data_IF_095659911085
#
_entry.id   IF_095659911085
#
_cell.length_a   1.000
_cell.length_b   1.000
_cell.length_c   1.000
_cell.angle_alpha   90.00
_cell.angle_beta   90.00
_cell.angle_gamma   90.00
#
_symmetry.space_group_name_H-M   'P 1'
#
loop_
_entity.id
_entity.type
_entity.pdbx_description
1 polymer ?
#
# COMPACT_ATOMS: atom_id res chain seq x y z
N UNK A 1 2.89 -9.46 -0.11
CA UNK A 1 2.81 -8.19 -0.72
C UNK A 1 3.78 -7.51 -0.14
N UNK A 2 4.48 -6.65 -1.06
CA UNK A 2 5.65 -6.02 -1.34
C UNK A 2 5.15 -4.53 -1.18
N UNK A 3 5.61 -3.53 -0.22
CA UNK A 3 6.04 -2.05 -0.36
C UNK A 3 6.97 -1.60 -0.70
N UNK A 4 7.66 -0.88 -1.44
CA UNK A 4 9.24 -0.11 -1.35
C UNK A 4 8.88 1.21 -1.62
N UNK A 5 9.83 1.84 -0.91
CA UNK A 5 10.28 3.58 -1.07
C UNK A 5 11.68 3.68 -1.29
N UNK A 6 11.60 3.35 -2.52
CA UNK A 6 13.36 3.38 -3.30
C UNK A 6 13.52 5.07 -3.46
N UNK A 7 15.26 5.25 -3.51
CA UNK A 7 15.29 6.83 -3.49
C UNK A 7 14.52 7.35 -4.87
N UNK A 8 14.69 8.80 -4.71
CA UNK A 8 13.60 9.32 -5.99
C UNK A 8 14.40 10.05 -6.88
N UNK A 9 15.98 10.49 -6.49
CA UNK A 9 16.79 11.37 -7.63
C UNK A 9 16.42 12.42 -7.46
N UNK A 10 15.94 13.29 -6.68
CA UNK A 10 15.21 14.62 -6.73
C UNK A 10 16.33 16.00 -6.42
N UNK A 11 16.41 16.77 -7.71
CA UNK A 11 16.79 17.68 -7.66
C UNK A 11 17.57 18.91 -6.50
N UNK A 12 16.69 18.81 -5.32
CA UNK A 12 16.87 19.30 -4.38
C UNK A 12 18.28 18.77 -3.57
N UNK A 13 18.88 17.17 -3.86
CA UNK A 13 19.94 16.79 -3.32
C UNK A 13 20.90 17.69 -4.08
N UNK A 14 20.81 18.65 -4.86
CA UNK A 14 21.95 19.39 -5.20
C UNK A 14 22.97 20.65 -4.49
N UNK A 15 22.11 21.11 -3.17
CA UNK A 15 22.56 21.63 -2.08
C UNK A 15 22.80 21.00 -1.25
N UNK A 16 22.44 19.49 -0.75
CA UNK A 16 22.92 18.93 0.30
C UNK A 16 24.91 18.38 0.20
N UNK A 17 25.24 19.02 -0.29
CA UNK A 17 27.00 19.30 -1.06
C UNK A 17 27.42 17.66 -1.86
N UNK A 18 26.41 16.97 -2.15
CA UNK A 18 26.63 15.76 -3.30
C UNK A 18 27.31 16.79 -4.70
N UNK A 19 27.94 17.36 -4.34
CA UNK A 19 28.32 17.55 -6.37
C UNK A 19 28.99 16.84 -6.70
N UNK A 20 28.95 15.64 -7.91
CA UNK A 20 29.91 15.21 -8.57
C UNK A 20 30.05 15.80 -9.98
N UNK A 21 30.95 17.09 -10.12
CA UNK A 21 31.40 17.62 -11.54
C UNK A 21 32.08 15.95 -12.61
N UNK A 22 31.69 15.48 -13.68
CA UNK A 22 32.09 14.16 -14.08
C UNK A 22 33.76 14.23 -13.76
N UNK A 23 34.54 15.13 -13.18
CA UNK A 23 36.24 15.04 -12.76
C UNK A 23 36.50 14.93 -11.50
N UNK A 24 35.86 14.94 -10.50
CA UNK A 24 36.55 14.82 -9.39
C UNK A 24 36.84 13.59 -8.69
N UNK A 25 37.94 13.01 -8.12
CA UNK A 25 38.55 11.60 -7.62
C UNK A 25 37.90 11.63 -6.51
N UNK A 26 37.21 10.72 -5.90
CA UNK A 26 36.69 10.65 -4.58
C UNK A 26 37.52 10.00 -3.39
N UNK A 27 37.38 11.27 -2.83
CA UNK A 27 38.24 11.20 -1.20
C UNK A 27 37.57 10.15 -0.30
N UNK A 28 37.66 8.82 0.02
CA UNK A 28 36.81 7.84 0.79
C UNK A 28 35.94 8.64 2.22
N UNK A 29 36.11 9.66 2.45
CA UNK A 29 35.80 10.03 3.77
C UNK A 29 34.48 11.06 4.23
N UNK A 30 33.58 10.94 3.18
CA UNK A 30 32.10 11.51 3.29
C UNK A 30 31.11 11.27 2.34
N UNK A 31 30.58 9.88 3.01
CA UNK A 31 29.31 9.14 1.90
C UNK A 31 28.05 9.75 2.71
N UNK A 32 27.94 10.81 2.23
CA UNK A 32 26.07 10.86 2.58
C UNK A 32 25.25 10.09 1.32
N UNK A 33 24.18 9.77 2.72
CA UNK A 33 22.97 8.92 1.50
C UNK A 33 22.81 9.27 -0.02
N UNK A 34 23.15 7.89 -0.75
CA UNK A 34 23.66 8.38 -2.07
C UNK A 34 22.05 8.31 -3.03
N UNK A 35 21.27 9.66 -2.72
CA UNK A 35 20.29 9.77 -3.32
C UNK A 35 20.01 9.66 -4.82
N UNK A 36 21.41 10.20 -5.31
CA UNK A 36 21.76 10.73 -6.88
C UNK A 36 22.35 9.12 -7.53
N UNK A 37 21.53 9.23 -8.86
CA UNK A 37 21.77 8.30 -9.63
C UNK A 37 22.04 8.73 -11.07
N UNK A 38 23.12 8.85 -12.26
CA UNK A 38 22.65 8.72 -13.40
C UNK A 38 20.93 7.58 -13.50
N UNK A 39 20.22 8.24 -14.40
CA UNK A 39 19.31 7.33 -14.39
C UNK A 39 19.05 6.12 -15.06
N UNK A 40 19.94 5.96 -15.97
CA UNK A 40 20.40 4.62 -15.79
C UNK A 40 21.18 3.99 -14.97
N UNK A 41 21.64 4.35 -13.79
CA UNK A 41 22.17 3.54 -12.75
C UNK A 41 21.51 3.41 -11.89
N UNK A 42 20.28 4.30 -12.10
CA UNK A 42 18.90 4.26 -10.85
C UNK A 42 18.07 3.22 -11.00
N UNK A 43 17.96 3.12 -12.60
CA UNK A 43 16.81 1.89 -13.29
C UNK A 43 18.12 0.53 -13.59
N UNK A 44 19.34 0.44 -13.48
CA UNK A 44 19.92 -0.28 -13.46
C UNK A 44 19.71 -1.24 -12.39
N UNK A 45 20.05 -0.45 -11.30
CA UNK A 45 19.45 -0.85 -9.38
C UNK A 45 18.30 -1.52 -9.51
N UNK A 46 17.06 -0.72 -9.94
CA UNK A 46 15.60 -1.05 -9.54
C UNK A 46 15.65 -2.32 -10.39
N UNK A 47 16.48 -2.52 -11.52
CA UNK A 47 15.80 -3.55 -12.62
C UNK A 47 16.31 -5.07 -12.04
N UNK A 48 17.36 -5.15 -11.00
CA UNK A 48 17.54 -6.20 -10.45
C UNK A 48 16.62 -6.68 -9.09
N UNK A 49 16.17 -5.36 -8.39
CA UNK A 49 15.89 -5.58 -7.28
C UNK A 49 14.42 -5.95 -7.39
N UNK A 50 13.93 -5.57 -8.43
CA UNK A 50 11.92 -5.57 -8.99
C UNK A 50 12.02 -7.32 -9.15
N UNK A 51 13.31 -7.32 -10.55
CA UNK A 51 13.62 -8.87 -11.14
C UNK A 51 13.05 -10.06 -9.97
N UNK A 52 13.81 -9.71 -8.81
CA UNK A 52 14.00 -10.64 -7.63
C UNK A 52 12.62 -10.55 -6.63
N UNK A 53 12.03 -9.06 -6.98
CA UNK A 53 10.85 -9.55 -6.02
C UNK A 53 9.59 -9.84 -6.68
N UNK A 54 9.58 -9.64 -7.61
CA UNK A 54 8.53 -10.42 -8.85
C UNK A 54 9.20 -11.96 -8.51
N UNK A 55 9.71 -12.13 -8.17
CA UNK A 55 10.26 -14.12 -8.09
C UNK A 55 9.85 -14.37 -6.68
N UNK A 56 10.00 -13.67 -5.63
CA UNK A 56 9.47 -13.57 -4.11
C UNK A 56 7.90 -13.32 -4.01
N UNK A 57 7.23 -12.99 -5.18
CA UNK A 57 5.46 -12.38 -4.83
C UNK A 57 5.15 -13.93 -4.57
N UNK A 58 4.05 -14.35 -4.41
CA UNK A 58 3.00 -15.43 -4.73
C UNK A 58 2.18 -14.89 -5.73
N UNK A 59 1.86 -15.80 -6.36
CA UNK A 59 1.37 -15.34 -7.59
C UNK A 59 -0.31 -14.57 -7.40
N UNK A 60 -1.01 -14.31 -6.41
CA UNK A 60 -1.72 -13.36 -5.68
C UNK A 60 -1.16 -12.41 -5.07
N UNK A 61 0.22 -12.25 -5.30
CA UNK A 61 0.89 -11.31 -4.21
C UNK A 61 0.93 -9.78 -5.51
N UNK A 62 0.76 -8.71 -4.76
CA UNK A 62 0.61 -7.32 -5.24
C UNK A 62 1.79 -6.82 -4.43
N UNK A 63 2.58 -5.30 -5.44
CA UNK A 63 4.08 -4.83 -5.10
C UNK A 63 3.57 -3.18 -5.59
N UNK A 64 3.96 -2.61 -4.06
CA UNK A 64 3.63 -0.95 -4.50
C UNK A 64 4.80 -0.64 -4.40
N UNK A 65 5.15 0.68 -5.09
CA UNK A 65 6.35 1.60 -5.43
C UNK A 65 5.89 3.13 -5.61
N UNK A 66 6.89 3.46 -4.19
CA UNK A 66 6.52 4.66 -4.20
C UNK A 66 7.10 5.72 -5.36
N UNK A 67 6.75 6.67 -5.71
CA UNK A 67 8.36 7.22 -6.24
C UNK A 67 6.99 8.79 -6.82
N UNK A 68 8.05 9.85 -6.55
CA UNK A 68 7.53 11.46 -7.25
C UNK A 68 7.42 11.25 -8.94
N UNK A 69 7.60 12.79 -9.47
CA UNK A 69 7.51 12.51 -10.67
C UNK A 69 8.73 12.51 -11.35
N UNK A 70 10.28 12.79 -10.84
CA UNK A 70 11.24 12.49 -11.73
C UNK A 70 11.35 11.28 -12.54
N UNK A 71 11.20 9.82 -12.05
CA UNK A 71 11.08 8.76 -12.59
C UNK A 71 9.91 7.69 -12.82
N UNK A 72 8.83 8.54 -12.22
CA UNK A 72 7.76 7.29 -11.93
C UNK A 72 7.73 6.71 -13.68
N UNK A 73 7.72 7.98 -14.63
CA UNK A 73 7.20 7.30 -16.23
C UNK A 73 8.51 6.10 -16.46
N UNK A 74 9.84 6.27 -16.21
CA UNK A 74 10.78 5.31 -16.19
C UNK A 74 10.68 4.19 -15.28
N UNK A 75 10.09 4.06 -14.81
CA UNK A 75 9.77 3.33 -13.57
C UNK A 75 8.51 2.13 -13.90
N UNK A 76 7.81 2.93 -14.54
CA UNK A 76 6.55 2.14 -15.03
C UNK A 76 6.78 1.48 -15.95
N UNK A 77 7.60 2.01 -16.84
CA UNK A 77 8.00 0.94 -18.85
C UNK A 77 8.70 0.02 -18.00
N UNK A 78 9.70 0.43 -17.10
CA UNK A 78 10.66 -1.05 -16.62
C UNK A 78 9.59 -1.96 -15.27
N UNK A 79 8.48 -1.48 -14.84
CA UNK A 79 7.78 -2.68 -14.03
C UNK A 79 6.82 -3.17 -15.07
N UNK A 80 6.36 -2.77 -16.33
CA UNK A 80 5.91 -3.25 -17.44
C UNK A 80 6.47 -4.48 -18.48
N UNK A 81 7.70 -4.28 -17.84
CA UNK A 81 8.76 -5.33 -18.77
C UNK A 81 8.83 -6.08 -18.06
N UNK A 82 9.35 -5.80 -16.22
CA UNK A 82 9.16 -6.88 -15.49
C UNK A 82 8.04 -7.24 -15.21
N UNK A 83 7.01 -7.05 -14.99
CA UNK A 83 5.74 -7.81 -14.62
C UNK A 83 4.20 -7.94 -15.62
N UNK A 84 4.63 -8.16 -16.77
CA UNK A 84 3.67 -7.58 -17.68
C UNK A 84 2.93 -6.59 -17.78
N UNK A 85 2.19 -5.67 -18.61
CA UNK A 85 1.33 -4.51 -18.49
C UNK A 85 0.03 -4.95 -18.10
N UNK A 86 -0.33 -6.16 -18.48
CA UNK A 86 -1.54 -7.11 -18.54
C UNK A 86 -1.70 -6.99 -16.93
N UNK A 87 -0.31 -7.14 -16.53
CA UNK A 87 -0.29 -6.93 -14.64
C UNK A 87 -0.11 -5.75 -13.91
N UNK A 88 -0.69 -4.53 -14.54
CA UNK A 88 -0.81 -3.54 -13.86
C UNK A 88 -1.96 -3.03 -13.51
N UNK A 89 -2.16 -2.97 -12.35
CA UNK A 89 -3.35 -2.57 -11.16
C UNK A 89 -3.97 -0.98 -11.40
N UNK A 90 -3.17 -0.48 -10.97
CA UNK A 90 -3.88 1.52 -11.06
C UNK A 90 -1.89 1.87 -10.36
N UNK A 91 -1.82 3.31 -10.50
CA UNK A 91 -1.06 4.77 -10.00
C UNK A 91 -2.56 5.17 -8.92
N UNK A 92 -1.65 5.07 -7.49
CA UNK A 92 -2.55 5.50 -7.26
C UNK A 92 -1.74 7.43 -6.97
N UNK A 93 -2.42 7.75 -6.48
CA UNK A 93 -2.24 9.42 -6.91
C UNK A 93 -2.42 10.04 -4.82
N UNK A 94 -1.27 10.05 -4.39
CA UNK A 94 -1.28 10.00 -3.10
C UNK A 94 -1.51 11.64 -2.76
N UNK A 95 -1.92 12.71 -2.06
CA UNK A 95 -1.90 13.86 -2.06
C UNK A 95 -0.90 13.87 -0.31
N UNK A 96 0.20 14.28 -0.72
CA UNK A 96 1.61 14.25 0.76
C UNK A 96 1.16 15.64 1.60
N UNK A 97 0.72 16.19 0.80
CA UNK A 97 0.92 18.02 1.54
C UNK A 97 -0.70 18.41 1.84
N UNK A 98 -1.12 18.84 3.04
CA UNK A 98 -2.05 19.80 3.06
C UNK A 98 -2.21 21.06 2.09
N UNK A 99 -3.08 21.68 1.55
CA UNK A 99 -3.48 23.00 1.07
C UNK A 99 -2.86 24.10 1.97
N UNK A 100 -2.02 24.83 1.75
CA UNK A 100 -1.36 26.35 2.40
C UNK A 100 -0.04 25.66 2.48
N UNK A 101 1.02 26.39 1.88
CA UNK A 101 2.63 26.91 1.64
C UNK A 101 3.39 26.48 1.08
N UNK A 102 3.39 26.84 0.05
CA UNK A 102 4.50 26.82 -1.12
C UNK A 102 4.20 28.21 -2.22
N UNK A 103 5.15 29.23 -2.27
CA UNK A 103 5.15 30.12 -2.92
C UNK A 103 5.66 29.28 -4.50
N UNK A 104 5.78 28.62 -4.77
CA UNK A 104 6.34 27.63 -5.96
C UNK A 104 6.22 29.30 -7.45
N UNK A 105 7.79 29.27 -7.87
CA UNK A 105 7.55 30.92 -8.95
C UNK A 105 6.90 30.59 -10.08
N UNK A 106 6.07 29.34 -10.25
CA UNK A 106 5.64 28.85 -11.59
C UNK A 106 3.98 28.84 -11.02
N UNK A 107 3.42 29.32 -9.41
CA UNK A 107 2.00 29.34 -9.21
C UNK A 107 1.25 28.17 -9.17
N UNK A 108 2.23 26.80 -9.70
CA UNK A 108 1.71 25.61 -9.27
C UNK A 108 2.37 24.57 -7.67
N UNK A 109 1.33 24.67 -7.12
CA UNK A 109 1.77 23.77 -6.14
C UNK A 109 1.89 22.07 -6.43
N UNK A 110 3.21 21.58 -6.32
CA UNK A 110 3.50 20.36 -6.42
C UNK A 110 2.32 19.22 -4.96
N UNK A 111 1.37 19.01 -4.98
CA UNK A 111 1.22 18.76 -3.41
C UNK A 111 0.82 16.96 -3.91
N UNK A 112 1.34 15.94 -4.85
CA UNK A 112 1.51 14.69 -5.08
C UNK A 112 2.67 14.17 -5.48
N UNK A 113 2.08 12.55 -4.61
CA UNK A 113 2.93 11.83 -5.49
C UNK A 113 2.33 10.42 -5.51
N UNK A 114 3.11 9.74 -6.32
CA UNK A 114 2.83 8.27 -7.08
C UNK A 114 3.55 7.04 -6.14
N UNK A 115 1.97 6.17 -6.54
CA UNK A 115 2.37 5.11 -5.93
C UNK A 115 2.20 3.78 -7.01
N UNK A 116 2.90 3.43 -7.58
CA UNK A 116 2.44 2.51 -9.05
C UNK A 116 2.56 0.95 -8.14
N UNK A 117 1.18 0.11 -8.95
CA UNK A 117 0.86 -1.05 -7.87
C UNK A 117 0.45 -1.93 -9.25
N UNK A 118 1.54 -3.18 -9.17
CA UNK A 118 1.49 -4.26 -9.83
C UNK A 118 0.87 -5.72 -9.15
N UNK A 119 0.04 -6.09 -10.06
CA UNK A 119 -0.22 -7.85 -9.15
C UNK A 119 0.98 -8.70 -9.63
N UNK A 120 1.43 -10.05 -9.06
CA UNK A 120 2.17 -10.89 -9.76
C UNK A 120 1.41 -11.51 -11.25
N UNK A 121 0.26 -11.90 -10.75
CA UNK A 121 -0.44 -12.47 -11.88
C UNK A 121 -2.27 -11.76 -11.53
N UNK A 122 -2.60 -10.88 -12.22
CA UNK A 122 -3.85 -10.19 -12.00
C UNK A 122 -4.89 -10.88 -12.15
N UNK A 123 -5.05 -11.64 -12.84
CA UNK A 123 -6.40 -12.94 -12.98
C UNK A 123 -6.69 -13.88 -11.33
N UNK A 124 -5.27 -13.72 -10.55
CA UNK A 124 -5.29 -14.75 -9.43
C UNK A 124 -5.78 -13.59 -8.02
N UNK A 125 -5.42 -12.78 -8.21
CA UNK A 125 -5.47 -11.28 -7.46
C UNK A 125 -6.95 -10.93 -6.61
N UNK A 126 -7.12 -10.90 -5.67
CA UNK A 126 -7.99 -10.77 -4.99
C UNK A 126 -7.93 -9.46 -4.24
N UNK A 127 -8.89 -8.33 -3.80
CA UNK A 127 -9.08 -7.05 -3.45
C UNK A 127 -9.72 -7.01 -2.38
N UNK A 128 -9.51 -6.60 -1.14
CA UNK A 128 -10.03 -6.32 0.20
C UNK A 128 -11.25 -4.98 -0.37
N UNK A 129 -12.06 -4.57 0.18
CA UNK A 129 -13.25 -3.80 0.68
C UNK A 129 -13.00 -2.67 2.12
N UNK A 130 -12.84 -1.73 1.57
CA UNK A 130 -13.10 -0.30 3.09
C UNK A 130 -13.97 -0.63 3.94
N UNK A 131 -14.11 -0.90 4.99
CA UNK A 131 -15.28 -1.06 5.80
C UNK A 131 -16.01 0.51 5.28
N UNK A 132 -17.73 0.06 5.82
CA UNK A 132 -18.61 1.32 5.52
C UNK A 132 -19.01 2.16 6.65
N UNK A 133 -19.14 3.38 6.43
CA UNK A 133 -19.49 3.93 7.78
C UNK A 133 -21.19 3.31 8.05
N UNK A 134 -21.31 2.36 8.75
CA UNK A 134 -22.78 2.11 8.99
C UNK A 134 -23.40 2.91 10.06
N UNK A 135 -23.70 4.04 10.28
CA UNK A 135 -24.12 5.02 10.58
C UNK A 135 -25.53 5.41 9.36
N UNK A 136 -25.24 5.46 8.20
CA UNK A 136 -26.08 5.24 7.25
C UNK A 136 -27.10 4.39 7.19
N UNK A 137 -26.85 3.04 8.10
CA UNK A 137 -27.52 2.19 7.69
C UNK A 137 -28.67 2.30 8.93
N UNK A 138 -30.03 2.90 8.64
CA UNK A 138 -30.75 3.29 9.67
C UNK A 138 -32.11 2.56 9.73
N UNK A 139 -32.49 2.20 8.06
CA UNK A 139 -33.68 0.91 8.19
C UNK A 139 -33.79 -0.13 8.61
N UNK A 140 -34.72 -0.82 9.03
CA UNK A 140 -34.91 -2.29 9.00
C UNK A 140 -36.35 -2.60 8.78
N UNK A 141 -36.18 -4.24 8.29
CA UNK A 141 -37.27 -5.02 7.56
C UNK A 141 -37.36 -6.53 8.22
N UNK A 142 -37.91 -7.17 7.97
CA UNK A 142 -38.27 -8.71 8.24
C UNK A 142 -37.13 -9.59 8.27
N UNK A 143 -36.45 -9.04 6.99
CA UNK A 143 -34.27 -10.07 6.78
C UNK A 143 -33.34 -9.18 7.95
N UNK A 144 -33.90 -8.45 8.63
CA UNK A 144 -32.50 -7.29 9.49
C UNK A 144 -31.39 -8.78 10.10
N UNK A 145 -32.10 -9.88 10.41
CA UNK A 145 -31.21 -11.07 10.75
C UNK A 145 -29.97 -11.33 9.76
N UNK A 146 -30.34 -11.70 8.47
CA UNK A 146 -29.58 -12.48 7.91
C UNK A 146 -29.24 -11.12 6.73
N UNK A 147 -30.06 -10.24 6.66
CA UNK A 147 -29.65 -9.05 5.77
C UNK A 147 -28.77 -7.96 6.24
N UNK A 148 -29.12 -7.32 7.77
CA UNK A 148 -28.84 -6.40 8.60
C UNK A 148 -29.63 -5.09 8.18
N UNK A 149 -29.37 -4.37 8.90
CA UNK A 149 -29.82 -2.53 8.45
C UNK A 149 -29.78 -2.29 6.96
N UNK A 150 -30.63 -1.16 6.36
CA UNK A 150 -30.48 -0.95 5.02
C UNK A 150 -31.02 0.88 5.16
N UNK A 151 -30.39 1.43 3.87
CA UNK A 151 -31.08 2.62 3.27
C UNK A 151 -31.34 3.06 1.70
N UNK A 152 -32.17 3.85 1.53
CA UNK A 152 -33.16 3.77 0.24
C UNK A 152 -31.95 4.58 -0.32
N UNK A 153 -31.85 4.13 -1.33
CA UNK A 153 -31.42 5.05 -2.87
C UNK A 153 -31.91 4.94 -4.04
N UNK A 154 -31.92 6.11 -4.86
CA UNK A 154 -32.93 5.92 -5.86
C UNK A 154 -32.28 5.46 -6.82
N UNK A 155 -34.25 4.44 -7.20
CA UNK A 155 -33.67 3.79 -8.59
C UNK A 155 -33.47 4.32 -10.21
N UNK A 156 -33.21 5.61 -10.18
CA UNK A 156 -33.65 6.35 -11.09
C UNK A 156 -32.40 7.31 -11.40
N UNK A 157 -31.97 7.68 -12.41
CA UNK A 157 -30.61 8.78 -12.51
C UNK A 157 -31.02 10.04 -13.59
N UNK A 158 -30.13 10.80 -13.29
CA UNK A 158 -30.61 11.71 -14.44
C UNK A 158 -29.82 11.32 -15.53
N UNK A 159 -30.32 12.30 -16.62
CA UNK A 159 -30.03 11.60 -18.31
C UNK A 159 -29.58 13.10 -18.84
N UNK A 160 -28.31 13.41 -19.22
CA UNK A 160 -27.81 14.41 -19.68
C UNK A 160 -26.67 14.65 -20.54
N UNK A 161 -26.30 15.24 -21.36
CA UNK A 161 -25.24 15.53 -22.32
C UNK A 161 -23.68 15.22 -21.14
N UNK A 162 -23.98 15.95 -20.16
CA UNK A 162 -22.84 16.10 -19.19
C UNK A 162 -22.71 14.86 -18.27
N UNK A 163 -23.40 14.28 -18.19
CA UNK A 163 -23.36 12.74 -17.46
C UNK A 163 -24.05 11.83 -17.80
N UNK A 164 -24.34 10.91 -17.27
CA UNK A 164 -25.66 9.45 -18.21
C UNK A 164 -26.64 9.72 -19.18
N UNK A 165 -26.02 9.55 -20.58
CA UNK A 165 -27.05 9.82 -21.53
C UNK A 165 -28.37 8.78 -21.74
N UNK A 166 -29.42 9.67 -22.26
CA UNK A 166 -30.36 8.54 -22.00
C UNK A 166 -30.33 7.10 -22.37
N UNK A 167 -31.15 6.01 -21.89
CA UNK A 167 -31.38 4.36 -22.35
C UNK A 167 -31.96 4.37 -22.53
N UNK A 168 -33.16 3.81 -23.79
CA UNK A 168 -34.15 3.79 -24.07
C UNK A 168 -34.65 2.39 -23.26
N UNK A 169 -33.54 1.40 -23.23
CA UNK A 169 -34.05 0.09 -22.66
C UNK A 169 -33.92 -0.21 -20.99
N UNK A 170 -33.79 1.54 -20.59
CA UNK A 170 -33.88 1.85 -18.56
C UNK A 170 -35.31 2.39 -18.74
N UNK A 171 -35.90 2.37 -19.26
CA UNK A 171 -37.34 3.37 -19.46
C UNK A 171 -38.28 2.24 -19.62
N UNK A 172 -38.63 1.73 -18.95
CA UNK A 172 -39.85 0.47 -18.84
C UNK A 172 -40.75 1.33 -17.86
N UNK A 173 -42.08 0.41 -17.61
CA UNK A 173 -42.83 0.15 -16.66
C UNK A 173 -43.01 -0.37 -15.74
N UNK A 174 -43.03 0.19 -14.27
CA UNK A 174 -43.21 -0.63 -13.11
C UNK A 174 -44.53 -0.97 -12.94
N UNK A 175 -44.98 -2.17 -11.65
CA UNK A 175 -46.00 -2.09 -10.99
C UNK A 175 -45.77 -1.48 -9.77
N UNK A 176 -46.48 -0.55 -9.57
CA UNK A 176 -46.76 -0.12 -8.00
C UNK A 176 -48.13 -1.04 -7.27
N UNK A 177 -48.02 -0.73 -6.03
CA UNK A 177 -48.49 -1.31 -4.96
C UNK A 177 -49.96 -1.68 -5.16
N UNK A 178 -50.70 -0.53 -5.69
CA UNK A 178 -52.07 -0.81 -6.08
C UNK A 178 -52.05 -1.20 -7.49
N UNK A 179 -51.26 -1.96 -8.04
CA UNK A 179 -51.52 -2.92 -9.41
C UNK A 179 -50.96 -1.76 -10.38
N UNK A 180 -51.65 -0.50 -10.10
CA UNK A 180 -51.22 0.10 -11.64
C UNK A 180 -49.56 0.28 -12.17
N UNK A 181 -49.67 0.48 -13.62
CA UNK A 181 -48.31 0.87 -14.06
C UNK A 181 -47.83 2.25 -13.47
N UNK A 182 -46.53 2.21 -13.68
CA UNK A 182 -46.26 3.89 -13.92
C UNK A 182 -44.67 3.66 -14.36
N UNK A 183 -44.52 5.05 -14.84
CA UNK A 183 -43.01 5.43 -15.71
C UNK A 183 -42.57 6.11 -14.52
N UNK A 184 -41.30 6.64 -14.81
CA UNK A 184 -40.03 7.48 -13.94
C UNK A 184 -41.19 9.06 -14.08
N UNK A 185 -41.69 9.42 -13.36
CA UNK A 185 -42.71 10.59 -13.25
C UNK A 185 -41.91 11.71 -13.67
N UNK A 186 -40.33 11.77 -13.54
CA UNK A 186 -39.77 13.05 -14.29
C UNK A 186 -39.23 12.63 -15.98
N UNK A 187 -39.78 11.77 -16.00
CA UNK A 187 -39.98 11.46 -17.50
C UNK A 187 -40.92 11.88 -18.29
N UNK A 188 -42.48 11.79 -17.56
CA UNK A 188 -43.63 11.98 -17.89
C UNK A 188 -43.80 13.29 -18.21
N UNK A 189 -42.44 14.34 -17.02
CA UNK A 189 -42.96 15.94 -17.39
C UNK A 189 -42.00 16.30 -18.27
N UNK A 190 -40.34 15.78 -18.57
CA UNK A 190 -39.59 16.10 -19.17
C UNK A 190 -39.08 14.61 -19.87
N UNK A 191 -39.45 14.68 -21.40
CA UNK A 191 -39.05 13.34 -22.20
C UNK A 191 -37.58 12.86 -22.66
N UNK A 192 -37.23 11.71 -21.88
CA UNK A 192 -35.79 11.25 -22.26
C UNK A 192 -34.43 12.37 -20.88
N UNK A 193 -35.19 12.47 -19.53
CA UNK A 193 -34.44 13.42 -18.57
C UNK A 193 -34.06 12.58 -17.50
N UNK A 194 -34.44 11.33 -17.18
CA UNK A 194 -34.13 10.50 -16.39
C UNK A 194 -33.98 8.61 -17.19
N UNK A 195 -33.28 7.79 -16.52
CA UNK A 195 -33.40 6.35 -16.72
C UNK A 195 -33.66 5.54 -15.40
N UNK A 196 -34.03 4.81 -15.52
CA UNK A 196 -33.61 3.38 -14.01
C UNK A 196 -32.45 3.11 -13.88
N UNK A 197 -31.74 2.65 -12.95
CA UNK A 197 -30.15 2.34 -13.11
C UNK A 197 -30.26 0.84 -12.83
N UNK A 198 -31.15 -0.11 -12.99
CA UNK A 198 -31.44 -1.25 -13.13
C UNK A 198 -31.52 -2.04 -14.68
N UNK A 199 -31.12 -2.35 -15.40
CA UNK A 199 -32.08 -3.32 -16.78
C UNK A 199 -33.66 -4.07 -16.15
N UNK A 200 -34.52 -3.85 -16.78
CA UNK A 200 -35.56 -4.99 -16.34
C UNK A 200 -35.55 -5.88 -16.04
N UNK A 201 -34.71 -7.20 -16.47
CA UNK A 201 -34.28 -8.20 -15.61
C UNK A 201 -33.69 -7.99 -14.21
N UNK A 202 -32.94 -7.12 -14.30
CA UNK A 202 -31.99 -7.34 -13.30
C UNK A 202 -33.14 -6.22 -12.11
N UNK A 203 -33.96 -5.63 -12.06
CA UNK A 203 -34.95 -5.16 -11.41
C UNK A 203 -36.29 -6.04 -11.34
N UNK A 204 -36.43 -7.06 -12.06
CA UNK A 204 -37.42 -7.91 -11.47
C UNK A 204 -37.01 -8.75 -10.60
N UNK A 205 -35.65 -9.40 -10.84
CA UNK A 205 -34.34 -10.18 -9.60
C UNK A 205 -34.74 -9.05 -8.13
N UNK A 206 -34.08 -8.03 -8.55
CA UNK A 206 -34.55 -7.29 -7.26
C UNK A 206 -35.68 -7.23 -6.39
N UNK A 207 -36.54 -6.79 -7.31
CA UNK A 207 -38.06 -6.79 -6.74
C UNK A 207 -38.49 -8.20 -6.00
N UNK A 208 -38.61 -8.95 -6.45
CA UNK A 208 -39.22 -10.66 -6.20
C UNK A 208 -37.98 -10.80 -4.86
N UNK A 209 -37.10 -10.21 -5.05
CA UNK A 209 -36.43 -10.46 -3.93
C UNK A 209 -36.14 -9.28 -2.60
N UNK A 210 -37.45 -8.32 -2.88
CA UNK A 210 -37.64 -7.37 -1.52
C UNK A 210 -36.61 -5.91 -1.53
N UNK A 211 -35.53 -6.26 -2.46
CA UNK A 211 -35.07 -5.00 -2.20
C UNK A 211 -35.31 -4.08 -3.06
N UNK A 212 -36.68 -3.76 -3.59
CA UNK A 212 -37.41 -2.97 -3.97
C UNK A 212 -38.48 -1.98 -3.08
N UNK A 213 -38.42 -1.11 -2.95
CA UNK A 213 -39.88 0.10 -2.34
C UNK A 213 -40.13 0.74 -2.82
N UNK A 214 -41.36 1.16 -3.21
CA UNK A 214 -41.89 1.94 -4.03
C UNK A 214 -43.09 2.36 -3.03
N UNK A 215 -43.13 3.83 -3.14
CA UNK A 215 -43.38 5.08 -2.29
C UNK A 215 -44.39 5.74 -3.13
N UNK A 216 -45.41 6.16 -2.69
CA UNK A 216 -46.09 7.45 -2.97
C UNK A 216 -45.52 8.65 -3.04
N UNK A 217 -44.87 9.52 -3.85
CA UNK A 217 -44.60 10.81 -3.59
C UNK A 217 -45.57 12.25 -4.11
N UNK A 218 -45.51 13.14 -3.59
CA UNK A 218 -46.21 14.73 -3.94
C UNK A 218 -45.18 15.38 -4.76
N UNK A 219 -45.59 15.58 -5.98
CA UNK A 219 -44.68 17.08 -6.81
C UNK A 219 -45.32 18.65 -6.38
N UNK A 220 -44.35 19.02 -6.56
CA UNK A 220 -44.84 20.54 -5.85
C UNK A 220 -46.15 21.19 -6.06
N UNK A 221 -46.51 20.81 -7.46
CA UNK A 221 -47.82 21.45 -7.68
C UNK A 221 -49.23 20.13 -6.77
N UNK A 222 -48.59 19.88 -6.11
CA UNK A 222 -50.05 18.63 -4.98
C UNK A 222 -50.15 17.45 -6.28
N UNK A 223 -49.43 16.97 -7.45
CA UNK A 223 -49.96 15.45 -7.87
C UNK A 223 -48.74 14.54 -7.25
N UNK A 224 -49.73 13.18 -7.04
CA UNK A 224 -49.51 12.08 -6.02
C UNK A 224 -48.85 11.49 -7.59
N UNK A 225 -47.38 10.77 -7.08
CA UNK A 225 -46.83 10.22 -8.15
C UNK A 225 -45.86 8.52 -7.26
N UNK A 226 -45.73 7.48 -7.86
CA UNK A 226 -45.07 6.26 -7.28
C UNK A 226 -43.28 6.91 -7.97
N UNK A 227 -42.65 6.53 -6.58
CA UNK A 227 -41.59 6.48 -6.60
C UNK A 227 -40.48 5.24 -6.44
N UNK A 228 -39.77 4.34 -7.01
CA UNK A 228 -39.00 3.19 -7.00
C UNK A 228 -37.55 3.59 -6.42
N UNK A 229 -37.15 3.15 -5.00
CA UNK A 229 -36.15 2.74 -4.76
C UNK A 229 -35.40 1.81 -4.37
N UNK A 230 -34.62 1.66 -4.40
CA UNK A 230 -33.44 0.42 -3.88
C UNK A 230 -33.50 0.30 -3.04
N UNK A 231 -33.40 -1.03 -1.76
CA UNK A 231 -32.83 -0.98 -0.71
C UNK A 231 -31.38 -1.28 -0.70
N UNK A 232 -30.26 -0.70 0.02
CA UNK A 232 -29.04 -1.49 0.01
C UNK A 232 -28.91 -1.78 1.37
N UNK A 233 -28.49 -3.17 1.60
CA UNK A 233 -28.15 -3.83 2.92
C UNK A 233 -26.91 -3.73 3.65
N UNK A 234 -26.60 -3.98 4.88
CA UNK A 234 -25.32 -3.88 5.17
C UNK A 234 -24.16 -5.82 5.42
N UNK A 235 -24.95 -6.41 5.50
CA UNK A 235 -24.66 -7.99 5.18
C UNK A 235 -24.63 -8.88 4.06
N UNK A 236 -25.52 -8.19 3.12
CA UNK A 236 -25.66 -8.30 1.78
C UNK A 236 -25.69 -7.57 0.57
N UNK A 237 -25.29 -8.92 -0.83
CA UNK A 237 -25.00 -7.49 -1.94
C UNK A 237 -25.48 -8.94 -3.18
N UNK A 238 -25.52 -8.03 -3.93
CA UNK A 238 -26.09 -8.56 -5.25
C UNK A 238 -25.01 -8.90 -6.39
N UNK A 239 -25.08 -10.09 -6.81
CA UNK A 239 -24.16 -10.71 -7.78
C UNK A 239 -24.68 -10.87 -9.00
N UNK A 240 -24.39 -9.45 -9.81
CA UNK A 240 -24.82 -9.16 -10.75
C UNK A 240 -24.45 -10.11 -12.31
N UNK A 241 -23.22 -10.77 -12.10
CA UNK A 241 -23.53 -12.06 -13.26
C UNK A 241 -24.10 -12.68 -12.47
N UNK A 242 -24.60 -13.04 -14.35
CA UNK A 242 -26.14 -14.53 -14.91
C UNK A 242 -25.17 -15.54 -14.01
N UNK A 243 -26.11 -16.76 -13.47
CA UNK A 243 -27.24 -16.08 -13.30
C UNK A 243 -27.36 -15.22 -12.00
N UNK A 244 -28.20 -14.52 -11.53
CA UNK A 244 -27.76 -13.13 -10.60
C UNK A 244 -28.47 -13.83 -9.41
N UNK A 245 -27.39 -13.54 -8.31
CA UNK A 245 -27.52 -14.28 -6.66
C UNK A 245 -27.05 -13.12 -5.70
N UNK A 246 -27.71 -13.81 -4.28
CA UNK A 246 -27.35 -12.63 -3.57
C UNK A 246 -26.62 -13.48 -2.68
N UNK A 247 -25.25 -12.64 -2.23
CA UNK A 247 -24.06 -12.93 -1.57
C UNK A 247 -24.14 -12.65 -0.15
N UNK A 248 -24.09 -13.07 1.02
CA UNK A 248 -24.15 -12.80 2.47
C UNK A 248 -22.57 -12.34 2.32
N UNK A 249 -22.55 -11.47 2.61
CA UNK A 249 -20.76 -10.87 2.85
C UNK A 249 -21.15 -9.07 3.69
N UNK A 250 -20.41 -8.68 4.22
CA UNK A 250 -20.20 -7.34 4.83
C UNK A 250 -20.21 -6.44 3.37
N UNK A 251 -20.98 -5.46 3.54
CA UNK A 251 -20.75 -4.26 2.32
C UNK A 251 -19.50 -3.74 2.72
N UNK A 252 -18.64 -3.25 1.46
CA UNK A 252 -17.28 -2.51 1.71
C UNK A 252 -17.69 -1.83 0.63
N UNK A 253 -16.54 -0.77 0.99
CA UNK A 253 -16.34 0.39 -0.02
C UNK A 253 -14.97 0.19 -1.12
N UNK A 254 -15.04 0.84 -2.23
CA UNK A 254 -14.03 0.30 -2.98
C UNK A 254 -12.66 0.91 -2.84
N UNK A 255 -11.17 0.27 -2.75
CA UNK A 255 -10.13 1.49 -2.09
C UNK A 255 -10.21 2.49 -3.53
N UNK A 256 -9.92 3.91 -3.53
CA UNK A 256 -10.02 4.95 -4.17
C UNK A 256 -8.68 4.81 -4.90
N UNK A 257 -7.99 5.27 -5.68
CA UNK A 257 -6.43 4.89 -6.62
C UNK A 257 -6.52 6.57 -6.44
N UNK A 258 -6.88 7.46 -5.69
CA UNK A 258 -6.82 8.91 -5.40
C UNK A 258 -6.93 9.02 -3.30
N UNK A 259 -5.73 9.05 -2.96
CA UNK A 259 -5.24 9.42 -1.22
C UNK A 259 -5.37 10.46 -1.24
N UNK A 260 -6.27 11.30 -0.66
CA UNK A 260 -6.65 12.87 -0.45
C UNK A 260 -7.23 13.02 0.75
N UNK A 261 -6.51 12.02 2.14
CA UNK A 261 -7.19 12.31 3.19
C UNK A 261 -6.70 12.89 3.74
N UNK A 262 -7.09 14.36 4.21
CA UNK A 262 -5.75 14.88 5.42
C UNK A 262 -4.96 14.56 7.03
N UNK A 263 -5.44 13.12 6.97
CA UNK A 263 -4.97 12.53 8.08
C UNK A 263 -3.70 11.64 7.53
N UNK A 264 -3.23 11.59 6.13
CA UNK A 264 -2.62 10.96 5.28
C UNK A 264 -1.49 11.80 4.73
N UNK A 265 -0.55 12.72 5.13
CA UNK A 265 0.16 13.35 5.09
C UNK A 265 1.39 13.53 5.22
N UNK A 266 2.41 13.49 4.94
CA UNK A 266 3.93 13.79 5.41
C UNK A 266 3.94 14.00 6.43
N UNK A 267 3.33 14.86 6.72
CA UNK A 267 3.78 15.77 8.48
C UNK A 267 2.67 15.18 9.32
N UNK A 268 1.90 14.38 9.14
CA UNK A 268 1.34 13.29 10.37
C UNK A 268 2.82 11.81 10.21
N UNK A 269 3.65 11.61 9.34
CA UNK A 269 4.26 10.41 9.84
C UNK A 269 5.44 11.03 10.72
N UNK A 270 6.11 12.11 10.02
CA UNK A 270 6.92 13.08 10.64
C UNK A 270 6.55 13.11 12.33
N UNK A 271 5.53 13.22 12.59
CA UNK A 271 5.00 14.04 13.82
C UNK A 271 4.80 12.51 14.63
N UNK A 272 4.63 11.61 13.99
CA UNK A 272 4.67 9.99 14.87
C UNK A 272 6.20 9.42 14.93
N UNK A 273 6.98 9.76 14.16
CA UNK A 273 8.24 9.64 14.57
C UNK A 273 8.90 10.41 15.38
N UNK A 274 8.42 11.44 15.13
CA UNK A 274 9.38 12.25 16.53
C UNK A 274 8.95 11.86 17.56
N UNK A 275 7.43 11.22 18.22
CA UNK A 275 7.14 11.01 19.36
C UNK A 275 7.39 9.88 19.65
N UNK A 276 8.47 9.04 18.74
CA UNK A 276 8.72 8.04 19.30
C UNK A 276 10.23 7.81 19.48
N UNK A 277 10.69 8.63 18.34
CA UNK A 277 12.20 8.59 19.12
C UNK A 277 13.01 9.48 20.09
N UNK A 278 11.94 10.74 19.99
CA UNK A 278 12.06 12.58 20.63
C UNK A 278 13.09 12.82 19.97
N UNK A 279 13.27 12.91 18.79
CA UNK A 279 14.44 13.55 17.78
C UNK A 279 13.61 14.24 16.67
N UNK A 280 14.21 15.28 16.50
CA UNK A 280 13.75 16.54 15.48
C UNK A 280 14.10 16.44 14.17
N UNK A 281 15.62 15.89 14.01
CA UNK A 281 16.33 15.86 13.08
C UNK A 281 15.90 14.75 12.00
N UNK A 282 15.22 14.19 11.69
CA UNK A 282 14.29 13.29 10.64
C UNK A 282 14.01 13.43 9.66
N UNK A 283 14.44 13.09 8.34
CA UNK A 283 14.10 13.07 7.10
C UNK A 283 12.47 12.57 7.32
N UNK A 284 11.67 13.38 6.27
CA UNK A 284 10.11 12.63 6.11
C UNK A 284 9.61 11.42 5.94
N UNK A 285 9.57 10.37 6.97
CA UNK A 285 8.70 9.00 6.91
C UNK A 285 7.99 8.87 6.38
N UNK A 286 7.07 8.09 5.70
CA UNK A 286 5.74 7.61 4.78
C UNK A 286 5.25 7.48 5.84
N UNK A 287 3.87 8.15 5.92
CA UNK A 287 2.78 8.26 6.99
C UNK A 287 2.19 6.53 6.97
N UNK A 288 1.85 6.49 8.61
CA UNK A 288 1.86 5.03 8.64
C UNK A 288 0.25 4.41 8.37
N UNK A 289 -0.83 5.18 8.47
CA UNK A 289 -2.34 5.37 7.70
C UNK A 289 -1.79 4.84 6.09
N UNK A 290 -0.85 5.73 5.40
CA UNK A 290 -0.67 5.02 4.41
C UNK A 290 -0.42 3.96 3.68
N UNK A 291 0.91 3.52 4.67
CA UNK A 291 0.77 2.06 4.43
C UNK A 291 -0.28 1.30 5.10
N UNK A 292 -0.95 1.34 6.06
CA UNK A 292 -2.16 0.88 6.23
C UNK A 292 -3.20 0.65 4.74
N UNK A 293 -3.12 1.69 4.55
CA UNK A 293 -4.36 1.72 3.41
C UNK A 293 -3.95 0.48 2.36
N UNK A 294 -2.94 1.09 2.21
CA UNK A 294 -2.53 0.16 0.98
C UNK A 294 -2.26 -1.49 1.10
N UNK A 295 -1.68 -1.94 2.79
CA UNK A 295 -1.68 -3.04 3.53
C UNK A 295 -2.80 -4.03 2.92
N UNK A 296 -4.13 -3.09 3.73
CA UNK A 296 -5.50 -3.15 3.83
C UNK A 296 -6.07 -3.67 2.32
N UNK A 297 -5.60 -3.12 1.31
CA UNK A 297 -6.00 -3.40 -0.45
C UNK A 297 -6.06 -5.08 -0.36
N UNK A 298 -5.21 -5.90 0.16
CA UNK A 298 -5.03 -7.12 0.26
C UNK A 298 -5.77 -7.87 1.19
N UNK A 299 -7.05 -9.04 0.59
CA UNK A 299 -7.97 -9.32 1.73
C UNK A 299 -7.31 -10.53 2.91
N UNK A 300 -6.06 -10.50 2.37
CA UNK A 300 -5.41 -11.78 3.84
C UNK A 300 -5.07 -11.59 4.98
N UNK A 301 -5.64 -12.06 5.75
CA UNK A 301 -5.11 -11.34 7.27
C UNK A 301 -3.51 -12.14 7.54
N UNK A 302 -3.00 -12.75 7.17
CA UNK A 302 -1.88 -13.38 7.22
C UNK A 302 -1.05 -13.25 5.95
N UNK A 303 -1.02 -12.26 5.51
CA UNK A 303 -0.19 -11.98 4.97
C UNK A 303 1.59 -11.41 5.23
N UNK A 304 2.06 -12.37 4.22
CA UNK A 304 3.38 -11.69 4.50
C UNK A 304 4.28 -10.26 3.80
N UNK A 305 4.42 -9.79 4.20
CA UNK A 305 4.83 -7.78 3.75
C UNK A 305 6.54 -8.06 3.92
N UNK A 306 6.70 -7.65 2.72
CA UNK A 306 7.75 -7.41 2.44
C UNK A 306 8.21 -6.02 1.96
N UNK A 307 9.30 -5.30 2.56
CA UNK A 307 10.05 -3.59 2.39
C UNK A 307 11.24 -4.03 2.41
N UNK A 308 11.92 -4.19 1.24
CA UNK A 308 13.55 -3.87 1.05
C UNK A 308 14.39 -2.39 1.07
N UNK A 309 13.65 -1.93 1.07
CA UNK A 309 13.83 -0.19 1.26
C UNK A 309 13.03 0.09 2.28
N UNK A 310 13.05 0.00 3.72
CA UNK A 310 12.05 -0.11 4.75
C UNK A 310 12.37 1.26 5.74
N UNK A 311 13.48 2.01 4.95
CA UNK A 311 13.97 3.07 5.64
C UNK A 311 14.04 3.43 7.32
N UNK A 312 13.13 4.03 7.78
CA UNK A 312 12.48 4.28 9.11
C UNK A 312 11.67 3.09 9.66
N UNK A 313 11.80 2.25 9.17
CA UNK A 313 10.75 0.99 9.60
C UNK A 313 9.07 1.31 9.62
N UNK A 314 8.42 2.48 8.39
CA UNK A 314 7.32 2.84 8.74
C UNK A 314 6.29 1.42 8.33
N UNK A 315 6.50 0.62 7.46
CA UNK A 315 6.13 -1.28 6.92
C UNK A 315 5.49 -1.69 8.18
N UNK A 316 7.09 -1.72 8.76
CA UNK A 316 6.59 -2.81 10.18
C UNK A 316 5.62 -2.31 11.06
N UNK A 317 5.94 -0.88 11.42
CA UNK A 317 4.83 -0.32 12.30
C UNK A 317 3.31 -0.17 11.96
N UNK A 318 3.16 -0.46 10.61
CA UNK A 318 1.42 -0.07 10.32
C UNK A 318 1.79 -2.04 9.78
N UNK A 319 2.11 -2.65 10.31
CA UNK A 319 1.77 -4.17 9.91
C UNK A 319 0.99 -4.53 11.71
N UNK A 320 2.19 -4.39 12.72
CA UNK A 320 1.52 -4.45 13.69
C UNK A 320 0.37 -4.02 14.34
N UNK A 321 -0.07 -2.47 13.88
CA UNK A 321 -1.07 -1.51 13.99
C UNK A 321 -2.37 -2.15 13.38
N UNK A 322 -2.28 -2.72 11.94
CA UNK A 322 -2.91 -3.22 11.62
C UNK A 322 -3.49 -4.86 12.37
N UNK A 323 -2.62 -5.65 12.57
CA UNK A 323 -2.74 -7.13 12.99
C UNK A 323 -3.69 -6.20 14.38
N UNK A 324 -3.04 -5.46 15.53
CA UNK A 324 -3.95 -5.25 16.49
C UNK A 324 -5.14 -4.64 16.61
N UNK A 325 -5.42 -4.05 15.03
CA UNK A 325 -6.67 -3.07 14.89
C UNK A 325 -7.84 -4.15 14.17
N UNK A 326 -7.48 -5.30 13.69
CA UNK A 326 -8.42 -6.36 12.70
C UNK A 326 -8.19 -7.70 13.19
N UNK A 327 -6.96 -7.91 14.36
CA UNK A 327 -7.16 -9.44 15.08
C UNK A 327 -6.25 -10.00 13.73
N UNK A 328 -5.52 -9.72 12.38
CA UNK A 328 -4.79 -10.29 11.80
C UNK A 328 -3.52 -10.60 12.57
N UNK A 329 -2.82 -11.61 11.67
CA UNK A 329 -1.23 -12.33 11.67
C UNK A 329 -0.45 -12.08 10.68
N UNK A 330 -0.06 -11.03 9.84
CA UNK A 330 0.34 -10.49 9.01
C UNK A 330 1.78 -10.82 9.66
N UNK A 331 2.78 -10.89 9.19
CA UNK A 331 4.58 -10.49 8.98
C UNK A 331 4.99 -10.13 8.09
N UNK A 332 6.11 -9.12 8.91
CA UNK A 332 6.97 -8.49 8.11
C UNK A 332 8.32 -8.64 7.97
N UNK A 333 9.02 -8.72 6.84
CA UNK A 333 10.32 -8.58 6.62
C UNK A 333 10.82 -7.25 5.66
N UNK A 334 11.60 -6.55 6.73
CA UNK A 334 12.13 -5.36 6.67
C UNK A 334 14.00 -5.59 6.35
N UNK A 335 14.29 -4.60 4.81
CA UNK A 335 15.68 -4.48 4.37
C UNK A 335 15.90 -3.49 4.23
N UNK A 336 17.09 -2.82 5.30
CA UNK A 336 17.20 -1.68 4.59
C UNK A 336 19.07 -1.34 5.00
N UNK A 337 19.33 -0.42 4.13
CA UNK A 337 21.24 -0.44 4.16
C UNK A 337 21.22 0.41 5.53
N UNK A 338 22.33 0.16 6.23
CA UNK A 338 22.59 1.21 7.25
C UNK A 338 23.39 2.60 7.32
N UNK A 339 23.47 3.08 6.52
CA UNK A 339 23.88 3.73 5.58
C UNK A 339 23.46 5.36 6.74
N UNK A 340 24.46 6.11 7.04
CA UNK A 340 23.83 7.06 8.04
C UNK A 340 23.09 6.58 9.29
N UNK A 341 23.60 5.34 9.92
CA UNK A 341 23.10 4.34 11.02
C UNK A 341 21.20 4.51 10.87
N UNK A 342 20.33 5.03 9.85
CA UNK A 342 19.53 4.66 9.32
C UNK A 342 18.35 3.39 9.85
N UNK A 343 19.49 2.35 10.07
CA UNK A 343 18.81 0.58 10.09
C UNK A 343 19.08 0.85 11.81
N UNK A 344 20.11 0.96 12.55
CA UNK A 344 20.03 1.04 13.64
C UNK A 344 19.33 2.51 14.44
N UNK A 345 19.81 3.13 14.13
CA UNK A 345 19.26 4.29 14.91
C UNK A 345 17.94 4.71 15.05
N UNK A 346 16.96 4.36 13.68
CA UNK A 346 16.22 4.75 13.29
C UNK A 346 15.08 3.59 13.08
N UNK A 347 15.47 2.67 11.97
CA UNK A 347 14.14 1.59 11.79
C UNK A 347 14.11 0.66 12.64
N UNK A 348 15.59 -0.12 13.50
CA UNK A 348 15.47 -0.66 14.63
C UNK A 348 14.59 0.07 15.66
N UNK A 349 15.51 1.11 16.07
CA UNK A 349 15.37 1.91 17.86
C UNK A 349 13.60 2.30 17.61
N UNK A 350 12.58 2.62 16.31
CA UNK A 350 11.30 2.87 16.22
C UNK A 350 10.77 1.73 16.41
N UNK A 351 11.08 0.37 15.97
CA UNK A 351 10.54 -0.76 16.00
C UNK A 351 10.64 -1.40 17.43
N UNK A 352 11.63 -1.25 18.06
CA UNK A 352 11.98 -1.58 19.75
C UNK A 352 11.11 -1.02 20.17
N UNK A 353 11.16 0.53 20.51
CA UNK A 353 10.61 1.27 21.17
C UNK A 353 8.92 0.80 21.52
N UNK A 354 8.38 0.96 19.88
CA UNK A 354 7.08 0.56 20.06
C UNK A 354 6.65 -0.92 20.70
N UNK A 355 7.24 -1.72 20.25
CA UNK A 355 7.20 -3.37 20.72
C UNK A 355 7.47 -3.49 22.17
N UNK A 356 8.39 -2.80 22.79
CA UNK A 356 8.63 -2.98 24.30
C UNK A 356 8.48 -1.84 24.95
N UNK A 357 7.57 -1.05 24.58
CA UNK A 357 7.48 0.69 25.53
C UNK A 357 9.01 1.25 25.83
N UNK A 358 9.98 0.55 25.46
CA UNK A 358 11.30 1.25 25.79
C UNK A 358 12.18 1.53 24.67
N UNK A 359 13.22 2.20 24.85
CA UNK A 359 13.99 2.81 23.91
C UNK A 359 15.16 1.33 24.43
N UNK A 360 15.85 1.63 23.43
CA UNK A 360 17.20 0.25 23.41
C UNK A 360 18.00 0.59 24.37
N UNK A 361 17.93 1.60 25.01
CA UNK A 361 19.10 1.53 26.19
C UNK A 361 18.55 2.03 27.65
N UNK A 362 16.90 1.61 27.39
CA UNK A 362 15.85 1.82 28.62
C UNK A 362 15.37 3.04 28.67
N UNK A 363 15.28 4.12 27.65
CA UNK A 363 14.67 5.23 28.06
C UNK A 363 13.16 4.65 28.15
N UNK A 364 13.02 5.65 28.60
CA UNK A 364 10.89 5.00 28.87
C UNK A 364 10.19 6.51 28.88
N UNK A 365 10.85 8.01 29.15
CA UNK A 365 10.68 8.65 28.54
C UNK A 365 10.04 9.22 26.73
N UNK A 366 9.09 9.01 26.43
CA UNK A 366 8.60 9.92 24.62
C UNK A 366 7.51 9.27 24.60
N UNK A 367 6.97 10.38 23.93
CA UNK A 367 5.23 10.79 23.38
C UNK A 367 4.47 9.83 23.17
N UNK A 368 4.82 9.21 22.41
CA UNK A 368 4.43 7.91 21.74
C UNK A 368 3.46 6.87 22.92
N UNK A 369 4.53 6.70 24.17
CA UNK A 369 3.74 5.56 25.03
C UNK A 369 2.57 6.58 26.10
N UNK A 370 2.69 7.64 25.90
CA UNK A 370 1.43 8.70 26.38
C UNK A 370 -0.01 7.91 25.97
N UNK A 371 -0.05 7.35 24.79
CA UNK A 371 -1.52 7.59 24.47
C UNK A 371 -1.49 5.78 24.04
N UNK A 372 -0.24 5.07 23.59
CA UNK A 372 -0.37 3.79 22.69
C UNK A 372 0.17 2.99 23.78
N UNK A 373 -0.48 1.74 24.36
CA UNK A 373 0.52 0.31 24.53
C UNK A 373 1.36 -0.44 23.69
N UNK A 374 2.11 -1.13 24.08
CA UNK A 374 3.17 -1.73 23.51
C UNK A 374 2.87 -2.67 22.59
N UNK A 375 3.58 -3.38 21.85
CA UNK A 375 3.08 -4.12 21.15
C UNK A 375 2.78 -5.45 21.66
N UNK A 376 4.40 -6.06 22.15
CA UNK A 376 4.77 -7.01 22.07
C UNK A 376 4.77 -8.62 21.44
N UNK A 377 5.11 -7.99 20.19
CA UNK A 377 5.58 -8.56 19.32
C UNK A 377 6.81 -9.54 19.15
N UNK A 378 7.22 -10.45 18.62
CA UNK A 378 8.55 -11.20 18.61
C UNK A 378 9.37 -9.72 17.24
N UNK A 379 10.71 -9.37 17.47
CA UNK A 379 11.22 -8.26 16.62
C UNK A 379 13.19 -9.70 16.56
N UNK A 380 12.93 -9.87 15.69
CA UNK A 380 14.38 -10.55 15.30
C UNK A 380 14.79 -9.60 14.40
N UNK A 381 16.25 -9.34 14.49
CA UNK A 381 17.30 -8.70 14.41
C UNK A 381 18.34 -9.06 13.43
N UNK A 382 18.74 -9.21 12.13
CA UNK A 382 19.78 -9.76 11.74
C UNK A 382 20.76 -8.69 10.87
N UNK A 383 21.97 -8.68 11.45
CA UNK A 383 23.36 -7.91 10.64
C UNK A 383 23.83 -8.83 9.74
N UNK A 384 23.92 -7.96 8.03
CA UNK A 384 25.01 -8.73 7.20
C UNK A 384 25.82 -8.03 7.44
N UNK A 385 26.71 -9.15 7.57
CA UNK A 385 28.32 -8.69 7.29
C UNK A 385 28.92 -9.05 6.33
N UNK A 386 29.62 -8.51 5.44
CA UNK A 386 30.29 -9.31 4.06
C UNK A 386 31.79 -9.22 4.69
N UNK A 387 32.52 -9.85 4.35
CA UNK A 387 33.94 -9.95 4.52
C UNK A 387 34.95 -10.40 3.37
N UNK A 388 36.08 -10.26 3.22
CA UNK A 388 36.89 -10.40 2.07
C UNK A 388 37.22 -11.77 2.52
N UNK A 389 37.13 -12.53 1.35
CA UNK A 389 37.61 -14.19 1.30
C UNK A 389 39.07 -13.67 0.80
N UNK A 390 39.76 -12.92 0.34
CA UNK A 390 41.04 -13.15 -0.36
C UNK A 390 42.34 -13.56 0.68
N UNK A 391 42.90 -14.98 0.25
CA UNK A 391 43.50 -15.50 1.25
C UNK A 391 44.87 -14.67 1.70
N UNK A 392 45.49 -14.03 0.61
CA UNK A 392 46.37 -12.70 1.14
C UNK A 392 46.37 -11.81 1.14
N UNK A 393 45.19 -11.37 1.91
CA UNK A 393 45.03 -9.80 3.12
C UNK A 393 45.14 -10.55 4.26
N UNK A 394 45.81 -9.35 5.36
CA UNK A 394 45.66 -9.74 6.91
C UNK A 394 44.55 -9.44 7.31
N UNK A 395 43.14 -9.08 6.50
CA UNK A 395 42.18 -8.83 7.34
C UNK A 395 41.24 -10.09 7.30
N UNK A 396 41.63 -11.23 7.50
CA UNK A 396 40.80 -12.39 7.37
C UNK A 396 40.49 -13.01 9.02
N UNK A 397 41.64 -12.44 9.67
CA UNK A 397 40.86 -13.02 11.19
C UNK A 397 39.65 -12.42 11.51
N UNK A 398 38.75 -11.30 11.57
CA UNK A 398 37.39 -12.13 11.73
C UNK A 398 36.44 -12.85 10.91
N UNK A 399 36.57 -12.92 9.92
CA UNK A 399 36.26 -14.31 9.05
C UNK A 399 35.98 -14.84 9.73
N UNK A 400 37.48 -15.70 9.86
CA UNK A 400 37.96 -16.76 10.35
C UNK A 400 37.04 -17.45 11.95
N UNK A 401 37.33 -16.42 13.03
CA UNK A 401 36.46 -16.53 14.09
C UNK A 401 34.94 -16.22 13.58
N UNK A 402 34.42 -15.85 13.17
CA UNK A 402 33.08 -16.35 12.63
C UNK A 402 32.48 -17.62 12.10
N UNK A 403 33.54 -17.72 11.29
CA UNK A 403 33.47 -18.86 10.65
C UNK A 403 33.29 -20.32 11.94
N UNK A 404 34.65 -20.16 13.01
CA UNK A 404 34.51 -20.86 14.25
C UNK A 404 33.20 -20.92 14.91
N UNK A 405 32.24 -19.72 14.89
CA UNK A 405 31.51 -19.59 15.60
C UNK A 405 30.36 -20.17 15.05
N UNK A 406 29.99 -20.05 14.16
CA UNK A 406 29.18 -20.55 13.30
C UNK A 406 29.29 -22.09 13.46
N UNK A 407 30.69 -22.75 13.24
CA UNK A 407 30.69 -24.28 13.42
C UNK A 407 30.10 -25.19 14.91
N UNK A 408 30.83 -23.72 16.31
CA UNK A 408 30.06 -24.19 17.13
C UNK A 408 28.73 -24.31 17.56
N UNK A 409 27.79 -23.40 16.81
CA UNK A 409 26.35 -22.80 16.92
C UNK A 409 25.57 -24.40 16.31
N UNK A 410 25.87 -24.78 14.93
CA UNK A 410 26.23 -25.93 15.12
C UNK A 410 26.73 -27.42 15.07
N UNK A 411 26.82 -27.36 16.53
CA UNK A 411 27.77 -28.24 17.33
C UNK A 411 28.57 -29.08 16.67
N UNK A 412 29.13 -28.48 16.27
CA UNK A 412 30.00 -29.50 15.30
C UNK A 412 31.53 -29.36 15.93
N UNK A 413 31.51 -31.11 16.90
CA UNK A 413 32.67 -31.07 17.84
C UNK A 413 34.29 -31.08 17.30
N UNK A 414 34.30 -30.60 16.12
CA UNK A 414 36.32 -30.56 15.36
C UNK A 414 36.53 -29.49 15.69
N UNK A 415 35.66 -28.23 15.97
CA UNK A 415 35.89 -26.80 15.35
C UNK A 415 37.31 -26.85 15.60
N UNK A 416 38.50 -27.14 16.59
CA UNK A 416 39.53 -26.65 17.06
C UNK A 416 40.82 -27.53 16.37
N UNK A 417 39.79 -28.25 15.38
CA UNK A 417 41.20 -28.90 14.68
C UNK A 417 40.97 -28.80 13.11
N UNK A 418 40.37 -27.56 12.66
CA UNK A 418 40.37 -27.04 11.48
C UNK A 418 41.52 -26.16 11.31
N UNK A 419 42.51 -26.56 10.56
CA UNK A 419 43.72 -25.32 10.82
C UNK A 419 43.34 -24.07 10.11
N UNK A 420 44.30 -23.23 9.54
CA UNK A 420 43.75 -21.68 9.52
C UNK A 420 43.64 -21.92 7.77
N UNK A 421 44.05 -22.83 6.93
CA UNK A 421 44.37 -22.73 5.75
C UNK A 421 42.85 -23.75 5.10
N UNK A 422 42.65 -24.40 5.94
CA UNK A 422 41.28 -25.28 6.03
C UNK A 422 40.13 -24.07 6.22
N UNK A 423 40.10 -23.29 7.37
CA UNK A 423 39.10 -22.51 6.43
C UNK A 423 39.26 -21.60 5.65
N UNK A 424 40.14 -21.10 5.65
CA UNK A 424 39.78 -20.15 4.22
C UNK A 424 39.95 -21.22 2.88
N UNK A 425 40.17 -22.29 2.73
CA UNK A 425 39.55 -23.22 1.28
C UNK A 425 38.23 -23.21 2.02
N UNK A 426 37.98 -23.82 2.88
CA UNK A 426 36.09 -23.72 2.49
C UNK A 426 35.84 -22.46 2.52
N UNK A 427 35.77 -21.33 2.83
CA UNK A 427 36.12 -19.87 2.94
C UNK A 427 35.63 -19.61 0.95
N UNK A 428 36.75 -20.18 0.53
CA UNK A 428 36.90 -19.64 -0.81
C UNK A 428 36.14 -20.82 -1.48
N UNK A 429 35.70 -21.58 -1.38
CA UNK A 429 34.61 -22.81 -1.73
C UNK A 429 33.40 -22.23 -1.60
N UNK A 430 32.52 -21.12 -0.97
CA UNK A 430 31.24 -20.23 -0.88
C UNK A 430 31.85 -19.45 -2.36
N UNK A 431 30.10 -19.80 -2.80
CA UNK A 431 30.04 -19.19 -3.95
C UNK A 431 29.89 -17.84 -3.38
N UNK A 432 31.42 -17.08 -4.09
CA UNK A 432 31.50 -15.60 -4.37
C UNK A 432 30.24 -14.70 -4.58
N UNK A 433 30.10 -14.02 -3.96
CA UNK A 433 28.97 -12.70 -4.36
C UNK A 433 29.77 -11.84 -5.18
N UNK A 434 29.34 -11.95 -6.63
CA UNK A 434 30.28 -11.53 -7.98
C UNK A 434 29.77 -10.18 -7.60
N UNK A 435 30.56 -9.15 -6.70
CA UNK A 435 30.53 -7.48 -7.20
C UNK A 435 31.07 -7.72 -8.63
N UNK A 436 30.25 -7.23 -9.65
CA UNK A 436 30.06 -6.98 -10.74
C UNK A 436 31.38 -5.74 -10.63
N UNK A 437 32.80 -5.95 -10.92
CA UNK A 437 32.84 -4.40 -11.12
C UNK A 437 32.75 -3.79 -12.18
N UNK A 438 32.22 -3.17 -11.85
CA UNK A 438 31.71 -1.35 -12.62
C UNK A 438 33.10 -1.18 -13.42
N UNK A 439 34.10 -2.09 -14.26
CA UNK A 439 34.91 -1.73 -15.16
C UNK A 439 34.75 -2.86 -16.44
N UNK A 440 34.04 -2.69 -17.30
CA UNK A 440 34.23 -3.11 -18.82
C UNK A 440 33.46 -2.13 -19.34
N UNK A 441 34.17 -1.13 -19.72
CA UNK A 441 34.27 -0.42 -20.95
C UNK A 441 34.12 -1.22 -22.39
N UNK A 442 33.58 -1.70 -22.93
CA UNK A 442 33.04 -1.23 -24.45
C UNK A 442 31.63 -1.66 -25.29
#
# INVERSE_FOLDING_TARGET
>A
MIYIDPPYNTESAKDDGNNLSEKDDVAASKFIYRDKFSRTGWLNMMNERLKMARQLLKEDGVIFVSIDDTEQAYLKVLMDEIFGEENFVCNFVWRKKNTGGGSDKSNIDNETEFIICYSKNKEKSNWNSQKIDIENFTLEDEFVKTRGKYYLTDLDRVSSKSSFQYIESLDYEIMAPDGTMFKNYRNILKPRSYCYTLGKELFEFYNSNRFIEIQQKTYKDGTKYWKAYRKVYEKVIVDRNKPYKIISRERGNNFSNLINEGNISTSTGKRVLISILNNKDFSFPKPIELIKYLINTHPNPDARVLDFFAGSGTTGHAVLDLNREDGGNRTFTLVTNNENNIGINVCYERLYRINNGKGSKGETDFDWIKKNEPYNQNLDVFEIKYYDTDVLTNNNELIKQDFKNMLNDFNLSNVNKINEQEILLNLTALKPVEGKDSNESN
#
